data_IF_150204012224
#
_entry.id   IF_150204012224
#
_cell.length_a   1.000
_cell.length_b   1.000
_cell.length_c   1.000
_cell.angle_alpha   90.00
_cell.angle_beta   90.00
_cell.angle_gamma   90.00
#
_symmetry.space_group_name_H-M   'P 1'
#
loop_
_entity.id
_entity.type
_entity.pdbx_description
1 polymer ?
#
# COMPACT_ATOMS: atom_id res chain seq x y z
N UNK A 1 41.75 -30.64 1.87
CA UNK A 1 42.21 -30.28 3.43
C UNK A 1 40.88 -29.40 3.75
N UNK A 2 40.11 -30.31 4.59
CA UNK A 2 38.50 -30.12 5.52
C UNK A 2 39.22 -28.69 6.41
N UNK A 3 39.11 -27.86 6.65
CA UNK A 3 38.32 -27.23 7.75
C UNK A 3 37.40 -27.20 8.44
N UNK A 4 37.37 -27.75 9.59
CA UNK A 4 36.50 -28.02 10.54
C UNK A 4 35.93 -26.77 11.15
N UNK A 5 34.90 -26.43 11.13
CA UNK A 5 34.42 -24.64 12.37
C UNK A 5 33.65 -25.41 13.43
N UNK A 6 34.35 -25.19 14.34
CA UNK A 6 33.30 -25.84 15.92
C UNK A 6 32.40 -24.29 15.76
N UNK A 7 31.08 -25.63 15.97
CA UNK A 7 29.58 -25.10 16.52
C UNK A 7 29.72 -24.66 18.10
N UNK A 8 29.81 -23.54 18.41
CA UNK A 8 29.60 -22.76 19.79
C UNK A 8 28.29 -22.97 19.87
N UNK A 9 27.45 -23.79 20.90
CA UNK A 9 25.94 -23.55 21.57
C UNK A 9 25.98 -22.83 22.48
N UNK A 10 25.64 -21.53 22.70
CA UNK A 10 24.99 -20.67 23.78
C UNK A 10 23.79 -20.67 24.19
N UNK A 11 23.55 -22.00 25.07
CA UNK A 11 22.64 -21.75 26.17
C UNK A 11 22.17 -20.62 27.29
N UNK A 12 21.45 -20.13 27.05
CA UNK A 12 21.34 -19.09 28.24
C UNK A 12 20.02 -18.44 27.88
N UNK A 13 18.99 -18.05 28.83
CA UNK A 13 18.21 -18.18 30.02
C UNK A 13 17.15 -17.52 29.83
N UNK A 14 15.93 -18.23 30.67
CA UNK A 14 14.90 -17.71 30.67
C UNK A 14 14.68 -16.68 31.58
N UNK A 15 13.59 -15.17 31.23
CA UNK A 15 13.57 -14.53 32.45
C UNK A 15 12.23 -14.52 32.56
N UNK A 16 11.34 -15.40 33.11
CA UNK A 16 10.15 -14.76 33.68
C UNK A 16 10.04 -13.55 35.12
N UNK A 17 9.15 -12.56 34.21
CA UNK A 17 8.70 -11.49 35.47
C UNK A 17 7.65 -11.40 35.79
N UNK A 18 6.39 -12.19 36.28
CA UNK A 18 4.92 -11.89 36.43
C UNK A 18 5.14 -10.33 37.59
N UNK A 19 3.94 -10.00 37.42
CA UNK A 19 3.26 -8.99 38.19
C UNK A 19 3.16 -8.19 38.14
N UNK A 20 1.92 -6.97 38.00
CA UNK A 20 0.83 -7.39 39.18
C UNK A 20 -0.57 -6.32 38.41
N UNK A 21 -1.33 -6.71 38.92
CA UNK A 21 -2.65 -6.13 38.95
C UNK A 21 -2.81 -4.96 39.22
N UNK A 22 -3.72 -4.04 38.57
CA UNK A 22 -4.75 -3.21 39.70
C UNK A 22 -5.90 -2.72 38.33
N UNK A 23 -6.98 -3.31 39.07
CA UNK A 23 -8.02 -2.92 38.40
C UNK A 23 -8.75 -1.84 39.23
N UNK A 24 -8.81 -0.40 38.33
CA UNK A 24 -10.32 0.48 38.91
C UNK A 24 -10.88 1.04 37.90
N UNK A 25 -12.37 0.85 37.83
CA UNK A 25 -13.54 1.70 37.33
C UNK A 25 -14.50 1.75 38.76
N UNK A 26 -15.14 2.47 38.39
CA UNK A 26 -15.71 3.73 37.70
C UNK A 26 -16.03 5.22 38.25
N UNK A 27 -16.20 6.03 37.53
CA UNK A 27 -17.48 6.93 37.59
C UNK A 27 -18.49 8.03 36.74
N UNK A 28 -19.24 7.49 36.68
CA UNK A 28 -20.44 8.41 36.15
C UNK A 28 -20.54 9.23 36.63
N UNK A 29 -20.76 10.41 35.86
CA UNK A 29 -21.60 11.41 36.18
C UNK A 29 -22.74 11.80 34.44
N UNK A 30 -24.08 11.99 34.69
CA UNK A 30 -24.62 12.30 33.85
C UNK A 30 -24.88 13.38 34.34
N UNK A 31 -25.20 14.42 34.07
CA UNK A 31 -25.67 15.64 34.30
C UNK A 31 -27.10 16.16 32.65
N UNK A 32 -28.33 15.94 32.66
CA UNK A 32 -29.39 15.94 32.05
C UNK A 32 -29.50 18.08 32.07
N UNK A 33 -29.92 18.59 30.72
CA UNK A 33 -30.85 19.68 31.28
C UNK A 33 -31.27 19.73 29.36
N UNK A 34 -32.76 19.16 29.30
CA UNK A 34 -33.72 19.90 29.01
C UNK A 34 -33.71 21.22 28.46
N UNK A 35 -34.15 22.04 27.45
CA UNK A 35 -35.16 23.17 27.08
C UNK A 35 -35.65 23.26 25.95
N UNK A 36 -36.72 22.82 25.65
CA UNK A 36 -37.41 22.92 24.61
C UNK A 36 -38.29 24.66 24.46
N UNK A 37 -38.20 25.00 23.39
CA UNK A 37 -39.34 25.86 23.07
C UNK A 37 -39.38 26.62 21.71
N UNK A 38 -40.06 26.18 20.86
CA UNK A 38 -41.44 27.02 20.56
C UNK A 38 -41.35 27.34 18.84
N UNK A 39 -42.04 26.56 17.67
CA UNK A 39 -42.79 27.00 16.72
C UNK A 39 -43.05 28.71 16.59
N UNK A 40 -43.34 28.83 15.86
CA UNK A 40 -43.60 29.58 14.86
C UNK A 40 -43.90 30.07 13.12
N UNK A 41 -45.56 29.37 12.84
CA UNK A 41 -45.77 29.29 11.41
C UNK A 41 -45.73 30.42 11.33
N UNK A 42 -45.60 30.94 9.68
CA UNK A 42 -46.42 31.52 8.96
C UNK A 42 -46.30 31.71 7.64
N UNK A 43 -47.74 31.97 7.16
CA UNK A 43 -48.42 30.82 5.73
C UNK A 43 -48.18 32.37 4.74
N UNK A 44 -48.47 31.15 3.42
CA UNK A 44 -49.12 32.40 2.14
C UNK A 44 -47.99 32.86 1.10
N UNK A 45 -47.80 32.56 -0.34
CA UNK A 45 -48.82 32.33 -0.88
C UNK A 45 -48.21 32.68 -2.24
N UNK A 46 -48.75 31.10 -3.40
CA UNK A 46 -48.69 31.53 -4.78
C UNK A 46 -48.57 32.64 -5.48
N UNK A 47 -47.90 32.51 -6.53
CA UNK A 47 -48.17 32.37 -7.95
C UNK A 47 -46.79 31.99 -8.52
N UNK A 48 -47.24 31.47 -9.60
CA UNK A 48 -46.68 30.29 -10.85
C UNK A 48 -47.45 31.20 -12.49
N UNK A 49 -46.70 30.93 -13.16
CA UNK A 49 -45.47 30.83 -13.73
C UNK A 49 -44.86 31.26 -14.55
N UNK A 50 -43.80 30.87 -14.93
CA UNK A 50 -43.07 30.95 -16.39
C UNK A 50 -41.76 30.16 -17.19
N UNK A 51 -42.44 29.60 -17.75
CA UNK A 51 -41.42 28.93 -18.81
C UNK A 51 -39.77 29.59 -19.04
N UNK A 52 -39.23 29.30 -18.61
CA UNK A 52 -38.14 29.39 -18.84
C UNK A 52 -36.93 27.86 -19.47
N UNK A 53 -36.56 28.10 -20.78
CA UNK A 53 -35.75 27.02 -21.40
C UNK A 53 -34.19 26.51 -20.59
N UNK A 54 -34.57 25.31 -19.97
CA UNK A 54 -33.03 25.00 -19.20
C UNK A 54 -32.17 24.69 -20.71
N UNK A 55 -31.43 25.35 -21.13
CA UNK A 55 -30.17 24.84 -21.62
C UNK A 55 -28.96 24.13 -21.11
N UNK A 56 -29.45 22.74 -21.06
CA UNK A 56 -28.54 21.68 -20.78
C UNK A 56 -27.25 21.95 -21.20
N UNK A 57 -26.21 22.80 -20.66
CA UNK A 57 -24.78 22.64 -20.30
C UNK A 57 -24.49 22.15 -20.05
N UNK A 58 -24.14 20.88 -20.88
CA UNK A 58 -23.35 19.28 -20.80
C UNK A 58 -21.96 20.00 -20.52
N UNK A 59 -21.48 20.27 -19.42
CA UNK A 59 -19.76 20.54 -19.60
C UNK A 59 -19.34 18.71 -20.03
N UNK A 60 -18.88 18.46 -21.08
CA UNK A 60 -17.98 17.73 -21.18
C UNK A 60 -16.98 17.79 -20.51
N UNK A 61 -16.48 17.11 -19.68
CA UNK A 61 -15.39 17.00 -18.70
C UNK A 61 -14.52 16.34 -19.56
N UNK A 62 -14.14 16.91 -20.43
CA UNK A 62 -13.11 16.56 -21.32
C UNK A 62 -11.75 15.98 -20.39
N UNK A 63 -12.06 14.37 -20.60
CA UNK A 63 -11.28 13.65 -19.56
C UNK A 63 -10.19 13.43 -20.80
N UNK A 64 -8.88 14.46 -20.45
CA UNK A 64 -7.60 14.13 -21.03
C UNK A 64 -7.00 12.51 -20.49
N UNK A 65 -7.09 11.53 -21.47
CA UNK A 65 -7.01 10.51 -21.60
C UNK A 65 -5.60 10.45 -21.62
N UNK A 66 -4.17 11.07 -20.47
CA UNK A 66 -3.23 10.73 -20.56
C UNK A 66 -2.62 9.45 -20.75
N UNK A 67 -2.33 9.51 -21.38
CA UNK A 67 -1.48 7.94 -22.52
C UNK A 67 -0.54 7.41 -21.45
N UNK A 68 -1.18 6.71 -20.27
CA UNK A 68 -0.23 5.92 -19.35
C UNK A 68 0.25 4.39 -20.13
N UNK A 69 1.27 4.78 -19.78
CA UNK A 69 2.25 3.40 -20.40
C UNK A 69 1.27 2.09 -19.44
N UNK A 70 1.12 1.04 -20.20
CA UNK A 70 0.55 -0.21 -19.74
C UNK A 70 0.62 -1.39 -20.09
N UNK A 71 0.91 -2.61 -20.13
CA UNK A 71 0.50 -4.15 -20.27
C UNK A 71 0.10 -4.55 -19.81
N UNK A 72 -0.43 -5.91 -20.55
CA UNK A 72 -0.70 -6.97 -19.93
C UNK A 72 0.47 -8.23 -19.11
N UNK A 73 1.09 -8.52 -18.00
CA UNK A 73 1.62 -9.83 -17.59
C UNK A 73 0.65 -10.55 -16.34
N UNK A 74 1.02 -11.30 -16.02
CA UNK A 74 0.90 -12.48 -15.04
C UNK A 74 -0.56 -12.68 -14.68
N UNK A 75 -2.07 -12.26 -16.09
CA UNK A 75 -3.03 -12.34 -15.94
C UNK A 75 -3.82 -10.49 -15.16
N UNK A 76 -3.28 -9.92 -15.08
CA UNK A 76 -3.67 -8.62 -14.75
C UNK A 76 -2.85 -7.49 -15.66
N UNK A 77 -3.41 -6.11 -15.62
CA UNK A 77 -3.16 -4.90 -15.88
C UNK A 77 -1.50 -4.24 -15.20
N UNK A 78 -0.75 -4.42 -15.81
CA UNK A 78 0.66 -3.67 -15.23
C UNK A 78 0.68 -1.76 -15.76
N UNK A 79 0.16 -1.01 -15.00
CA UNK A 79 0.11 0.34 -15.60
C UNK A 79 1.22 1.30 -14.75
N UNK A 80 1.56 2.17 -15.06
CA UNK A 80 2.15 3.19 -14.63
C UNK A 80 1.48 4.25 -13.60
N UNK A 81 1.76 4.19 -12.58
CA UNK A 81 1.23 5.03 -11.39
C UNK A 81 0.44 4.08 -10.58
N UNK A 82 0.23 2.56 -11.07
CA UNK A 82 -0.86 2.09 -10.08
C UNK A 82 0.32 1.61 -8.52
N UNK A 83 -0.37 1.12 -7.61
CA UNK A 83 0.23 0.71 -6.67
C UNK A 83 1.01 -0.94 -6.65
N UNK A 84 2.36 -0.58 -6.53
CA UNK A 84 2.98 -1.82 -6.99
C UNK A 84 2.60 -2.86 -6.18
N UNK A 85 2.64 -3.10 -4.70
CA UNK A 85 2.69 -3.79 -4.00
C UNK A 85 1.28 -4.85 -4.70
N UNK A 86 -0.05 -3.84 -4.80
CA UNK A 86 -1.71 -4.59 -4.91
C UNK A 86 -1.54 -5.37 -6.36
N UNK A 87 -0.54 -4.16 -7.45
CA UNK A 87 -0.55 -5.10 -8.40
C UNK A 87 0.04 -6.09 -8.74
N UNK A 88 1.15 -6.62 -7.92
CA UNK A 88 2.18 -7.58 -8.07
C UNK A 88 1.13 -9.14 -7.17
N UNK A 89 0.65 -8.60 -6.00
CA UNK A 89 -0.32 -9.50 -5.56
C UNK A 89 -1.50 -10.21 -6.49
N UNK A 90 -2.00 -9.41 -7.55
CA UNK A 90 -2.73 -9.57 -8.52
C UNK A 90 -2.16 -10.95 -9.48
N UNK A 91 -0.64 -10.43 -9.85
CA UNK A 91 -0.02 -10.80 -11.08
C UNK A 91 0.24 -12.02 -10.06
N UNK A 92 0.87 -13.53 -12.00
CA UNK A 92 1.04 -14.65 -11.43
C UNK A 92 2.30 -14.89 -12.21
N UNK A 93 3.43 -15.54 -11.02
CA UNK A 93 4.82 -15.79 -11.91
C UNK A 93 5.29 -14.99 -11.83
N UNK A 94 5.35 -14.12 -10.40
CA UNK A 94 6.08 -12.98 -9.99
C UNK A 94 7.54 -13.50 -9.20
N UNK A 95 8.64 -13.28 -9.74
CA UNK A 95 9.90 -13.33 -8.95
C UNK A 95 10.46 -12.16 -8.60
N UNK A 96 11.81 -12.08 -8.60
CA UNK A 96 12.38 -10.97 -7.80
C UNK A 96 14.00 -11.41 -7.77
N UNK A 97 14.42 -10.26 -8.54
CA UNK A 97 16.10 -10.32 -8.47
C UNK A 97 16.64 -9.40 -7.63
N UNK A 98 18.36 -9.76 -7.86
CA UNK A 98 18.86 -8.32 -7.01
C UNK A 98 19.90 -7.83 -7.89
N UNK A 99 20.71 -7.13 -8.12
CA UNK A 99 22.01 -6.94 -8.66
C UNK A 99 22.77 -5.85 -7.70
N UNK A 100 23.36 -5.33 -7.52
CA UNK A 100 24.21 -4.57 -6.73
C UNK A 100 24.33 -3.23 -7.38
N UNK A 101 24.54 -3.32 -7.97
CA UNK A 101 24.65 -1.96 -9.36
C UNK A 101 23.06 -1.54 -9.36
N UNK A 102 22.01 -2.29 -9.72
CA UNK A 102 20.80 -1.88 -9.95
C UNK A 102 19.78 -2.16 -9.16
N UNK A 103 20.06 -2.71 -7.66
CA UNK A 103 19.27 -3.11 -6.53
C UNK A 103 18.18 -4.04 -6.83
N UNK A 104 17.02 -4.09 -6.34
CA UNK A 104 15.91 -4.73 -5.95
C UNK A 104 15.22 -5.02 -7.53
N UNK A 105 14.79 -5.80 -8.34
CA UNK A 105 13.91 -5.44 -9.70
C UNK A 105 12.62 -7.04 -9.05
N UNK A 106 11.46 -7.06 -10.02
CA UNK A 106 10.59 -7.89 -10.27
C UNK A 106 10.43 -8.38 -11.55
N UNK A 107 10.13 -9.69 -12.07
CA UNK A 107 9.63 -9.85 -12.73
C UNK A 107 7.95 -10.41 -13.52
N UNK A 108 7.55 -10.35 -14.37
CA UNK A 108 6.57 -10.86 -14.78
C UNK A 108 6.00 -11.57 -15.97
N UNK A 109 7.01 -12.08 -16.13
CA UNK A 109 6.88 -12.84 -17.77
C UNK A 109 7.90 -12.27 -18.17
N UNK A 110 7.92 -11.33 -19.12
CA UNK A 110 8.45 -10.22 -19.96
C UNK A 110 8.92 -8.85 -19.58
N UNK A 111 7.73 -8.64 -18.62
CA UNK A 111 7.54 -7.21 -17.61
C UNK A 111 8.81 -7.36 -16.48
N UNK A 112 9.56 -6.55 -16.70
CA UNK A 112 10.46 -6.00 -15.83
C UNK A 112 10.51 -4.85 -14.91
N UNK A 113 10.22 -4.40 -14.06
CA UNK A 113 10.18 -3.37 -13.23
C UNK A 113 11.03 -3.28 -11.46
N UNK A 114 11.80 -2.22 -12.13
CA UNK A 114 12.70 -1.86 -11.01
C UNK A 114 12.24 -1.12 -9.57
N UNK A 115 12.54 -1.72 -8.43
CA UNK A 115 12.14 -1.48 -7.02
C UNK A 115 13.51 -0.88 -6.65
N UNK A 116 13.04 0.80 -6.71
CA UNK A 116 14.26 1.77 -6.21
C UNK A 116 13.96 1.68 -3.99
N UNK A 117 15.50 1.84 -3.99
CA UNK A 117 15.36 1.16 -1.97
C UNK A 117 14.09 2.58 -1.45
N UNK A 118 13.61 3.41 -1.78
CA UNK A 118 13.13 4.78 -1.28
C UNK A 118 11.53 3.69 -1.26
N UNK A 119 11.44 3.02 -2.20
CA UNK A 119 10.00 2.40 -2.32
C UNK A 119 10.31 1.19 -1.17
N UNK A 120 11.30 0.47 -0.44
CA UNK A 120 11.26 -0.79 0.47
C UNK A 120 11.48 -0.48 1.59
N UNK A 121 10.76 -0.94 2.32
CA UNK A 121 10.88 -1.26 3.66
C UNK A 121 12.06 -1.49 4.46
N UNK A 122 12.30 -0.42 5.70
CA UNK A 122 13.16 -0.99 6.06
C UNK A 122 13.39 -2.57 6.40
N UNK A 123 12.21 -3.59 6.58
CA UNK A 123 12.87 -4.62 6.53
C UNK A 123 13.39 -5.67 5.50
N UNK A 124 13.02 -4.74 4.22
CA UNK A 124 13.13 -5.33 2.93
C UNK A 124 14.55 -4.93 2.70
N UNK A 125 15.04 -3.92 2.84
CA UNK A 125 16.77 -3.10 3.01
C UNK A 125 17.40 -4.05 3.93
N UNK A 126 16.86 -3.86 4.87
CA UNK A 126 17.43 -5.39 5.86
C UNK A 126 17.75 -7.14 5.41
N UNK A 127 16.89 -6.81 4.88
CA UNK A 127 17.07 -8.25 4.09
C UNK A 127 17.79 -8.37 2.53
N UNK A 128 17.96 -7.41 1.75
CA UNK A 128 18.53 -6.93 1.10
C UNK A 128 20.08 -6.76 0.81
N UNK A 129 20.35 -6.10 2.68
CA UNK A 129 21.86 -6.09 2.72
C UNK A 129 22.22 -7.16 3.58
N UNK A 130 21.58 -8.44 3.37
CA UNK A 130 21.94 -9.76 4.14
C UNK A 130 22.40 -10.46 2.60
N UNK A 131 22.44 -9.89 1.18
CA UNK A 131 22.07 -10.71 0.62
C UNK A 131 24.34 -10.89 0.70
N UNK A 132 24.26 -11.58 -0.07
CA UNK A 132 26.18 -11.95 0.05
C UNK A 132 26.48 -12.13 -1.87
N UNK A 133 25.51 -12.05 -2.63
CA UNK A 133 26.15 -12.25 -3.90
C UNK A 133 25.81 -10.80 -4.77
N UNK A 134 26.85 -10.38 -5.42
CA UNK A 134 26.43 -9.33 -6.00
C UNK A 134 25.09 -9.17 -7.12
N UNK A 135 25.07 -10.70 -7.94
CA UNK A 135 23.51 -10.68 -8.80
C UNK A 135 23.06 -11.87 -7.95
N UNK A 136 21.88 -11.98 -8.14
CA UNK A 136 20.86 -13.04 -7.40
C UNK A 136 19.99 -12.88 -8.19
N UNK A 137 19.36 -13.87 -8.90
CA UNK A 137 18.68 -14.07 -10.25
C UNK A 137 16.96 -14.57 -9.63
N UNK A 138 16.98 -14.51 -8.54
CA UNK A 138 16.18 -15.73 -7.60
C UNK A 138 16.17 -15.35 -6.17
N UNK A 139 15.29 -14.29 -5.32
CA UNK A 139 15.48 -13.98 -4.31
C UNK A 139 14.43 -14.28 -3.74
N UNK A 140 14.18 -14.44 -2.28
CA UNK A 140 12.74 -14.86 -1.13
C UNK A 140 12.43 -13.47 -1.16
N UNK A 141 12.23 -12.12 -1.92
CA UNK A 141 11.54 -10.93 -1.90
C UNK A 141 10.34 -10.97 -1.57
N UNK A 142 9.69 -10.03 0.19
CA UNK A 142 8.08 -10.93 -0.06
C UNK A 142 7.62 -9.49 -0.26
N UNK A 143 6.10 -9.03 -0.38
CA UNK A 143 5.46 -8.18 -1.08
C UNK A 143 5.48 -7.11 -0.02
N UNK A 144 5.69 -7.36 1.81
CA UNK A 144 5.35 -6.57 2.71
C UNK A 144 6.87 -5.64 2.85
N UNK A 145 7.85 -5.98 2.05
CA UNK A 145 9.14 -5.12 2.10
C UNK A 145 9.13 -4.13 0.83
N UNK A 146 7.83 -4.10 0.57
CA UNK A 146 7.36 -2.85 -0.61
C UNK A 146 6.54 -2.19 -0.09
N UNK A 147 6.82 -0.97 0.36
CA UNK A 147 6.52 0.22 0.98
C UNK A 147 4.66 0.28 0.19
N UNK A 148 3.65 0.40 0.93
CA UNK A 148 2.38 0.77 0.56
C UNK A 148 1.61 1.88 -0.38
N UNK A 149 2.51 2.83 0.07
CA UNK A 149 2.72 3.93 -1.10
C UNK A 149 3.11 3.56 -2.54
N UNK A 150 4.18 2.82 -2.25
CA UNK A 150 5.04 2.40 -3.42
C UNK A 150 4.31 2.44 -5.08
N UNK A 151 4.68 3.24 -6.46
CA UNK A 151 4.12 3.08 -7.17
C UNK A 151 4.68 2.60 -8.48
N UNK A 152 4.12 1.44 -9.44
CA UNK A 152 4.88 1.70 -10.96
C UNK A 152 5.42 2.76 -11.33
N UNK A 153 6.43 3.24 -11.31
CA UNK A 153 7.38 4.27 -11.96
C UNK A 153 7.46 4.48 -13.55
N UNK A 154 8.06 2.86 -13.75
CA UNK A 154 7.92 1.85 -15.36
C UNK A 154 7.84 1.11 -15.21
N UNK A 155 8.08 0.37 -16.68
CA UNK A 155 8.33 -0.81 -16.89
C UNK A 155 9.19 -1.32 -18.02
N UNK A 156 10.18 -2.03 -17.83
CA UNK A 156 10.65 -2.92 -19.14
C UNK A 156 9.56 -4.47 -20.20
N UNK A 157 9.90 -4.62 -21.43
CA UNK A 157 9.62 -5.15 -21.75
C UNK A 157 10.39 -6.49 -22.31
N UNK A 158 11.35 -7.13 -22.30
CA UNK A 158 12.05 -8.09 -22.37
C UNK A 158 11.65 -9.29 -23.22
#
# INVERSE_FOLDING_TARGET
MKKMIPVVMLSGIIGLSACGNKTEQPQQNADTLEVADTIKEDTAAIDTPQTAEVQENAQEEKTVEKNVKSTQAGGTTIAVGEPLAETLRKAKGVTFEYNADYGVACNIGKVYISIPDEDITKAGLDYVNSLTSDIEPDIDFKLEYIKPSAKIKDFEIN
#
